data_IF_222219583288
#
_entry.id   IF_222219583288
#
_cell.length_a   1.000
_cell.length_b   1.000
_cell.length_c   1.000
_cell.angle_alpha   90.00
_cell.angle_beta   90.00
_cell.angle_gamma   90.00
#
_symmetry.space_group_name_H-M   'P 1'
#
loop_
_entity.id
_entity.type
_entity.pdbx_description
1 polymer ?
#
# COMPACT_ATOMS: atom_id res chain seq x y z
N UNK A 1 9.98 7.24 -14.89
CA UNK A 1 10.91 6.82 -13.30
C UNK A 1 11.77 5.67 -13.89
N UNK A 2 13.22 5.43 -13.75
CA UNK A 2 14.36 5.32 -14.14
C UNK A 2 14.33 4.23 -12.62
N UNK A 3 15.20 2.85 -12.67
CA UNK A 3 15.48 2.38 -10.99
C UNK A 3 16.09 3.25 -10.06
N UNK A 4 17.00 4.18 -10.76
CA UNK A 4 18.19 5.02 -9.91
C UNK A 4 17.12 5.69 -9.49
N UNK A 5 16.21 7.24 -10.23
CA UNK A 5 15.39 7.99 -9.46
C UNK A 5 14.34 7.06 -8.20
N UNK A 6 13.78 5.85 -8.72
CA UNK A 6 12.56 5.26 -7.83
C UNK A 6 13.87 5.05 -6.16
N UNK A 7 15.31 4.46 -6.61
CA UNK A 7 15.64 4.02 -5.23
C UNK A 7 16.25 5.40 -4.54
N UNK A 8 16.25 6.71 -5.26
CA UNK A 8 16.78 8.36 -4.45
C UNK A 8 15.58 8.77 -3.99
N UNK A 9 14.17 8.10 -4.08
CA UNK A 9 13.24 8.72 -4.00
C UNK A 9 12.94 7.91 -2.71
N UNK A 10 12.64 6.60 -2.72
CA UNK A 10 12.92 5.89 -1.42
C UNK A 10 13.76 6.55 -0.50
N UNK A 11 15.47 6.38 -0.74
CA UNK A 11 16.14 7.20 0.34
C UNK A 11 15.77 8.49 0.75
N UNK A 12 15.05 9.06 0.25
CA UNK A 12 14.45 10.42 0.81
C UNK A 12 13.19 10.09 1.81
N UNK A 13 12.44 9.08 1.32
CA UNK A 13 11.15 8.97 2.31
C UNK A 13 11.70 8.01 3.18
N UNK A 14 12.85 7.24 3.75
CA UNK A 14 13.20 6.81 4.86
C UNK A 14 13.98 7.83 5.47
N UNK A 15 14.45 8.76 5.12
CA UNK A 15 15.15 9.92 5.63
C UNK A 15 13.86 11.07 6.41
N UNK A 16 12.65 10.65 6.11
CA UNK A 16 10.96 10.98 6.35
C UNK A 16 10.86 12.51 5.64
N UNK A 17 11.36 12.50 4.71
CA UNK A 17 10.57 12.76 3.29
C UNK A 17 9.17 12.85 2.99
N UNK A 18 8.78 13.71 3.49
CA UNK A 18 7.08 13.57 3.15
C UNK A 18 6.74 13.47 2.20
N UNK A 19 6.86 14.07 1.22
CA UNK A 19 6.40 14.44 -0.27
C UNK A 19 7.17 12.94 -1.00
N UNK A 20 8.20 12.38 -0.42
CA UNK A 20 9.09 11.14 -1.30
C UNK A 20 8.25 10.56 -0.41
N UNK A 21 7.12 10.24 0.27
CA UNK A 21 6.33 9.59 0.82
C UNK A 21 5.39 9.28 -0.15
N UNK A 22 4.96 10.93 -0.51
CA UNK A 22 3.54 11.01 -1.11
C UNK A 22 3.47 10.21 -2.58
N UNK A 23 4.83 10.55 -3.01
CA UNK A 23 5.26 10.56 -4.56
C UNK A 23 5.64 8.79 -4.62
N UNK A 24 5.69 8.37 -3.21
CA UNK A 24 5.50 6.48 -3.75
C UNK A 24 4.72 6.00 -3.26
N UNK A 25 3.55 6.38 -2.38
CA UNK A 25 2.66 5.78 -2.40
C UNK A 25 1.61 5.65 -3.57
N UNK A 26 1.68 7.24 -4.35
CA UNK A 26 0.68 7.79 -5.91
C UNK A 26 1.50 6.81 -6.91
N UNK A 27 2.68 6.52 -6.93
CA UNK A 27 3.23 5.53 -7.70
C UNK A 27 3.21 4.08 -7.65
N UNK A 28 3.48 3.99 -6.28
CA UNK A 28 2.71 2.43 -6.16
C UNK A 28 0.83 1.85 -6.19
N UNK A 29 0.36 2.53 -5.99
CA UNK A 29 -1.23 2.85 -6.31
C UNK A 29 -0.98 2.51 -7.67
N UNK A 30 -0.82 3.51 -8.91
CA UNK A 30 -0.82 3.59 -10.08
C UNK A 30 -0.23 1.98 -10.63
N UNK A 31 0.72 1.62 -10.13
CA UNK A 31 1.18 0.40 -10.79
C UNK A 31 0.72 -1.22 -10.04
N UNK A 32 0.14 -0.57 -8.86
CA UNK A 32 -0.57 -1.95 -8.34
C UNK A 32 0.63 -2.61 -7.47
N UNK A 33 1.44 -2.31 -6.85
CA UNK A 33 2.95 -2.27 -5.81
C UNK A 33 2.65 -2.40 -4.69
N UNK A 34 1.92 -3.72 -4.59
CA UNK A 34 1.29 -3.68 -3.31
C UNK A 34 2.30 -4.36 -1.82
N UNK A 35 3.98 -4.36 -2.48
CA UNK A 35 4.86 -4.70 -1.60
C UNK A 35 5.78 -3.25 -1.53
N UNK A 36 5.26 -2.14 -2.22
CA UNK A 36 5.82 -0.96 -1.79
C UNK A 36 4.92 -0.36 -1.08
N UNK A 37 3.61 -0.59 -1.12
CA UNK A 37 2.70 -0.07 -0.56
C UNK A 37 2.45 -0.44 0.91
N UNK A 38 3.24 -1.88 0.68
CA UNK A 38 2.95 -2.44 2.08
C UNK A 38 4.52 -2.31 3.25
N UNK A 39 5.56 -1.46 2.57
CA UNK A 39 6.56 -1.19 3.10
C UNK A 39 6.61 -0.01 3.48
N UNK A 40 5.35 0.60 3.25
CA UNK A 40 4.78 2.21 3.71
C UNK A 40 4.60 2.19 4.81
N UNK A 41 3.39 1.46 4.76
CA UNK A 41 2.21 1.34 5.79
C UNK A 41 3.30 0.43 6.77
N UNK A 42 3.93 -0.33 7.15
CA UNK A 42 4.35 -0.74 7.86
C UNK A 42 5.08 -0.05 8.18
N UNK A 43 5.71 0.62 7.69
CA UNK A 43 7.23 2.05 8.03
C UNK A 43 5.42 3.61 8.80
N UNK A 44 4.61 3.49 9.33
CA UNK A 44 3.82 3.73 9.95
C UNK A 44 3.18 4.94 9.05
N UNK A 45 3.37 4.31 7.77
CA UNK A 45 1.91 5.79 6.61
C UNK A 45 0.92 4.97 7.18
N UNK A 46 -0.11 5.86 7.34
CA UNK A 46 -1.31 5.69 7.14
C UNK A 46 -2.17 5.54 5.82
N UNK A 47 -1.46 7.04 5.11
CA UNK A 47 -1.99 6.71 3.74
C UNK A 47 -1.50 6.18 2.86
N UNK A 48 -0.34 5.53 3.38
CA UNK A 48 -0.20 4.04 2.32
C UNK A 48 -0.93 2.97 2.92
N UNK A 49 -1.60 2.91 4.04
CA UNK A 49 -2.23 1.77 4.61
C UNK A 49 -3.33 1.72 3.77
N UNK A 50 -3.96 2.98 3.53
CA UNK A 50 -5.38 3.27 2.94
C UNK A 50 -5.17 2.52 1.43
N UNK A 51 -3.92 3.41 0.83
CA UNK A 51 -4.08 2.88 -0.65
C UNK A 51 -3.46 1.58 -0.98
N UNK A 52 -2.93 0.69 0.29
CA UNK A 52 -2.78 -0.92 -0.15
C UNK A 52 -4.09 -1.36 0.02
N UNK A 53 -5.20 -1.25 0.77
CA UNK A 53 -6.41 -1.84 0.73
C UNK A 53 -7.11 -1.36 -0.43
N UNK A 54 -7.32 -0.62 -0.51
CA UNK A 54 -7.63 0.33 -1.91
C UNK A 54 -7.58 -0.80 -3.46
N UNK A 55 -5.83 -0.49 -3.49
CA UNK A 55 -5.12 -1.49 -4.44
C UNK A 55 -5.48 -2.35 -4.75
N UNK A 56 -5.46 -2.91 -3.45
CA UNK A 56 -5.79 -4.72 -3.07
C UNK A 56 -7.07 -4.96 -3.41
N UNK A 57 -8.48 -4.24 -3.02
CA UNK A 57 -9.56 -4.37 -3.49
C UNK A 57 -9.35 -4.54 -5.24
N UNK A 58 -9.34 -3.42 -6.08
CA UNK A 58 -9.54 -3.11 -6.85
C UNK A 58 -8.79 -4.45 -7.84
N UNK A 59 -7.40 -5.28 -7.53
CA UNK A 59 -6.57 -5.91 -7.99
C UNK A 59 -7.42 -7.35 -7.71
N UNK A 60 -8.19 -7.39 -6.91
CA UNK A 60 -8.85 -8.75 -6.05
C UNK A 60 -7.25 -9.36 -5.25
N UNK A 61 -6.83 -8.92 -4.69
CA UNK A 61 -5.82 -9.42 -3.86
C UNK A 61 -6.12 -9.55 -2.53
N UNK A 62 -7.08 -10.94 -2.15
CA UNK A 62 -7.70 -11.50 -1.51
C UNK A 62 -6.58 -12.05 -0.68
N UNK A 63 -5.62 -12.90 -0.56
CA UNK A 63 -4.74 -12.66 0.51
C UNK A 63 -3.79 -11.41 1.20
N UNK A 64 -3.63 -10.68 0.75
CA UNK A 64 -3.21 -8.90 1.24
C UNK A 64 -4.28 -8.23 2.25
N UNK A 65 -5.76 -8.27 1.64
CA UNK A 65 -6.87 -8.09 2.59
C UNK A 65 -7.17 -8.95 3.82
N UNK A 66 -7.10 -10.35 3.67
CA UNK A 66 -6.81 -10.93 4.72
C UNK A 66 -5.84 -11.02 5.42
N UNK A 67 -4.92 -10.70 5.14
CA UNK A 67 -3.49 -10.42 6.26
C UNK A 67 -3.42 -9.14 6.89
N UNK A 68 -4.35 -8.14 6.62
CA UNK A 68 -4.60 -6.79 7.01
C UNK A 68 -5.81 -7.00 8.49
N UNK A 69 -7.00 -7.84 7.53
CA UNK A 69 -7.89 -7.71 8.82
C UNK A 69 -7.73 -8.62 9.72
N UNK A 70 -6.44 -9.85 9.66
CA UNK A 70 -5.71 -10.33 10.66
C UNK A 70 -4.91 -9.70 11.26
N UNK A 71 -4.33 -8.29 10.89
CA UNK A 71 -3.88 -7.31 12.18
C UNK A 71 -4.38 -6.61 12.54
N UNK A 72 -6.03 -6.74 12.22
CA UNK A 72 -6.94 -5.96 13.00
C UNK A 72 -7.30 -4.57 12.35
N UNK A 73 -7.34 -4.68 10.83
CA UNK A 73 -7.20 -3.64 9.74
C UNK A 73 -8.85 -4.11 9.49
N UNK A 74 -10.22 -2.65 10.09
CA UNK A 74 -11.53 -2.93 9.59
C UNK A 74 -11.94 -3.11 8.51
N UNK A 75 -11.29 -1.98 7.77
CA UNK A 75 -12.24 -1.61 6.60
C UNK A 75 -11.06 -2.86 5.16
N UNK A 76 -9.95 -3.67 5.57
CA UNK A 76 -9.51 -4.66 4.85
C UNK A 76 -10.20 -5.98 5.40
N UNK A 77 -11.13 -6.08 6.66
CA UNK A 77 -11.97 -6.76 6.63
C UNK A 77 -13.43 -6.99 5.92
N UNK A 78 -13.60 -6.22 5.75
CA UNK A 78 -15.17 -5.65 5.02
C UNK A 78 -14.54 -5.70 3.78
N UNK A 79 -13.78 -5.36 3.30
CA UNK A 79 -13.38 -5.54 1.43
C UNK A 79 -13.59 -6.71 1.34
N UNK A 80 -12.69 -7.86 2.04
CA UNK A 80 -12.65 -8.92 1.98
C UNK A 80 -13.97 -9.91 1.87
N UNK A 81 -14.73 -9.30 3.03
CA UNK A 81 -15.96 -10.13 2.76
C UNK A 81 -17.04 -9.86 1.58
N UNK A 82 -16.91 -8.41 1.04
CA UNK A 82 -17.48 -8.44 -0.31
C UNK A 82 -17.10 -8.64 -1.31
N UNK A 83 -15.38 -8.93 -1.35
CA UNK A 83 -14.70 -9.72 -2.65
C UNK A 83 -15.04 -11.09 -2.56
N UNK A 84 -15.95 -11.85 -1.39
CA UNK A 84 -16.12 -13.42 -1.37
C UNK A 84 -17.14 -13.68 -1.21
N UNK A 85 -18.22 -13.02 -1.20
CA UNK A 85 -19.60 -13.17 -1.15
C UNK A 85 -20.10 -12.87 -2.52
N UNK A 86 -19.53 -12.33 -3.63
CA UNK A 86 -19.92 -12.66 -5.03
C UNK A 86 -19.36 -13.53 -5.77
#
# INVERSE_FOLDING_TARGET
>A
MTMSELDDLRKRAAAGDRDAVDELIELAGERGDLDELRRLADGGSSDAADQLIETATELGALDELRRLAERGNQDAADQLAELTEE
#
